data_IF_535797746944
#
_entry.id   IF_535797746944
#
_cell.length_a   1.000
_cell.length_b   1.000
_cell.length_c   1.000
_cell.angle_alpha   90.00
_cell.angle_beta   90.00
_cell.angle_gamma   90.00
#
_symmetry.space_group_name_H-M   'P 1'
#
loop_
_entity.id
_entity.type
_entity.pdbx_description
1 polymer ?
#
# COMPACT_ATOMS: atom_id res chain seq x y z
N UNK A 1 -14.87 2.34 6.00
CA UNK A 1 -14.18 2.94 5.88
C UNK A 1 -14.82 3.93 6.73
N UNK A 2 -16.20 4.27 6.17
CA UNK A 2 -17.07 5.44 7.65
C UNK A 2 -16.69 5.58 8.98
N UNK A 3 -16.65 4.75 9.67
CA UNK A 3 -16.12 4.37 11.12
C UNK A 3 -15.32 4.46 11.98
N UNK A 4 -13.62 4.31 10.89
CA UNK A 4 -12.35 4.46 10.60
C UNK A 4 -11.95 6.16 10.83
N UNK A 5 -12.62 6.73 10.06
CA UNK A 5 -12.44 7.87 9.91
C UNK A 5 -13.02 8.75 11.29
N UNK A 6 -14.17 8.41 11.97
CA UNK A 6 -14.97 9.05 12.67
C UNK A 6 -14.00 9.51 14.24
N UNK A 7 -12.93 8.28 14.46
CA UNK A 7 -12.25 8.36 15.63
C UNK A 7 -11.03 9.42 15.70
N UNK A 8 -10.62 9.74 14.63
CA UNK A 8 -9.36 10.43 14.40
C UNK A 8 -9.91 11.74 14.22
N UNK A 9 -11.00 12.49 13.71
CA UNK A 9 -11.44 13.76 13.76
C UNK A 9 -11.99 14.21 15.26
N UNK A 10 -12.33 13.41 15.93
CA UNK A 10 -12.13 13.75 17.29
C UNK A 10 -11.14 14.50 18.58
N UNK A 11 -9.88 13.95 17.93
CA UNK A 11 -8.68 13.79 19.08
C UNK A 11 -8.33 14.88 18.48
N UNK A 12 -7.71 15.93 17.42
CA UNK A 12 -7.14 16.95 17.08
C UNK A 12 -7.84 18.07 17.13
N UNK A 13 -8.89 18.35 16.81
CA UNK A 13 -9.96 18.92 17.39
C UNK A 13 -10.51 19.27 18.70
N UNK A 14 -10.26 18.46 19.49
CA UNK A 14 -10.53 18.29 20.94
C UNK A 14 -8.84 18.50 21.84
N UNK A 15 -8.28 18.41 21.07
CA UNK A 15 -6.86 18.61 21.81
C UNK A 15 -6.48 20.21 21.37
N UNK A 16 -6.80 20.48 20.35
CA UNK A 16 -6.70 22.39 19.85
C UNK A 16 -7.58 22.85 20.62
N UNK A 17 -8.91 22.38 21.22
CA UNK A 17 -9.52 23.28 21.97
C UNK A 17 -9.28 23.41 23.46
N UNK A 18 -8.65 22.01 23.72
CA UNK A 18 -8.02 21.68 25.25
C UNK A 18 -6.71 23.02 25.89
N UNK A 19 -6.18 23.04 24.28
CA UNK A 19 -5.52 23.80 24.56
C UNK A 19 -5.22 24.98 24.28
N UNK A 20 -6.45 25.66 23.49
CA UNK A 20 -6.70 26.56 23.35
C UNK A 20 -7.46 27.51 24.90
N UNK A 21 -8.57 26.44 25.63
CA UNK A 21 -8.65 26.93 26.37
C UNK A 21 -7.96 26.71 27.95
N UNK A 22 -7.13 26.06 27.63
CA UNK A 22 -5.94 26.13 28.93
C UNK A 22 -5.10 27.10 29.22
N UNK A 23 -4.79 27.99 27.58
CA UNK A 23 -3.41 29.06 27.29
C UNK A 23 -4.88 30.53 27.43
N UNK A 24 -6.25 30.55 27.50
CA UNK A 24 -7.01 31.21 27.46
C UNK A 24 -6.79 31.50 28.99
N UNK A 25 -7.60 30.70 29.70
CA UNK A 25 -7.17 30.34 31.48
C UNK A 25 -5.73 30.61 32.01
N UNK A 26 -4.54 30.32 31.60
CA UNK A 26 -3.64 30.96 32.16
C UNK A 26 -3.20 32.32 31.54
N UNK A 27 -3.65 32.84 30.72
CA UNK A 27 -3.65 34.85 30.12
C UNK A 27 -4.33 34.91 31.01
N UNK A 28 -5.53 34.62 31.89
CA UNK A 28 -6.35 35.09 32.74
C UNK A 28 -5.77 35.20 34.41
N UNK A 29 -4.98 33.86 34.52
CA UNK A 29 -4.25 33.57 35.97
C UNK A 29 -3.34 34.79 36.22
N UNK A 30 -2.67 35.05 34.90
CA UNK A 30 -1.19 35.94 35.22
C UNK A 30 -1.92 37.43 34.48
N UNK A 31 -3.22 37.90 34.56
CA UNK A 31 -3.31 39.05 34.76
C UNK A 31 -3.15 39.79 33.72
N UNK A 32 -3.24 38.86 32.64
CA UNK A 32 -2.59 39.72 31.25
C UNK A 32 -3.65 40.66 30.69
N UNK A 33 -3.94 41.36 29.94
CA UNK A 33 -4.64 42.22 29.47
C UNK A 33 -5.85 41.38 28.69
N UNK A 34 -7.01 41.67 28.84
CA UNK A 34 -8.10 40.88 28.22
C UNK A 34 -7.88 40.73 26.60
N UNK A 35 -8.01 42.16 25.85
CA UNK A 35 -7.06 42.02 24.43
C UNK A 35 -6.58 40.66 24.20
N UNK A 36 -5.10 40.73 24.97
CA UNK A 36 -4.30 39.66 24.51
C UNK A 36 -4.87 38.33 24.45
N UNK A 37 -5.74 38.12 25.45
CA UNK A 37 -6.34 36.68 24.95
C UNK A 37 -7.53 36.53 24.32
N UNK A 38 -8.14 38.08 23.73
CA UNK A 38 -9.18 37.89 22.52
C UNK A 38 -8.59 37.87 21.54
N UNK A 39 -7.35 38.54 21.24
CA UNK A 39 -6.33 38.24 20.58
C UNK A 39 -5.95 36.78 19.77
N UNK A 40 -5.37 36.02 21.28
CA UNK A 40 -5.37 34.49 20.53
C UNK A 40 -6.49 33.97 20.27
N UNK A 41 -7.42 34.22 21.03
CA UNK A 41 -8.80 33.19 20.77
C UNK A 41 -8.95 33.44 19.16
N UNK A 42 -8.79 34.92 18.71
CA UNK A 42 -9.31 35.07 17.64
C UNK A 42 -8.63 34.50 15.92
N UNK A 43 -6.77 34.24 16.49
CA UNK A 43 -5.79 33.70 16.12
C UNK A 43 -6.14 32.52 15.59
N UNK A 44 -6.23 31.37 16.66
CA UNK A 44 -6.89 30.03 16.84
C UNK A 44 -7.91 29.80 15.77
N UNK A 45 -8.69 30.50 16.41
CA UNK A 45 -10.49 30.38 15.72
C UNK A 45 -9.99 30.54 14.18
N UNK A 46 -9.45 31.66 13.70
CA UNK A 46 -8.62 31.20 12.44
C UNK A 46 -8.04 30.46 11.82
N UNK A 47 -6.53 29.58 12.12
CA UNK A 47 -5.73 28.90 12.49
C UNK A 47 -7.40 27.52 12.27
N UNK A 48 -8.07 26.97 13.28
CA UNK A 48 -8.89 26.38 13.21
C UNK A 48 -9.69 25.96 11.90
N UNK A 49 -10.63 27.08 11.49
CA UNK A 49 -11.31 26.96 10.34
C UNK A 49 -10.77 27.11 8.89
N UNK A 50 -9.25 27.83 8.53
CA UNK A 50 -8.32 27.15 7.71
C UNK A 50 -8.11 25.69 7.96
N UNK A 51 -7.44 25.15 8.88
CA UNK A 51 -7.36 23.38 8.68
C UNK A 51 -8.29 22.54 8.60
N UNK A 52 -9.65 23.18 9.16
CA UNK A 52 -11.14 22.51 9.01
C UNK A 52 -11.64 22.46 7.50
N UNK A 53 -11.39 23.96 6.96
CA UNK A 53 -11.11 23.73 5.70
C UNK A 53 -10.74 23.71 4.45
N UNK A 54 -9.34 23.52 4.73
CA UNK A 54 -8.84 22.31 4.31
C UNK A 54 -9.04 20.88 4.24
N UNK A 55 -9.09 20.35 5.59
CA UNK A 55 -9.77 18.67 5.39
C UNK A 55 -10.83 18.62 4.62
N UNK A 56 -12.02 19.50 4.72
CA UNK A 56 -13.05 19.57 3.65
C UNK A 56 -13.00 19.25 2.47
N UNK A 57 -12.09 20.68 2.00
CA UNK A 57 -11.99 20.50 0.59
C UNK A 57 -10.69 19.15 0.51
N UNK A 58 -10.25 18.78 0.73
CA UNK A 58 -9.41 17.46 0.68
C UNK A 58 -10.53 16.36 1.08
N UNK A 59 -11.32 16.30 1.55
CA UNK A 59 -12.39 15.03 1.85
C UNK A 59 -13.29 14.88 0.93
N UNK A 60 -13.75 16.78 0.04
CA UNK A 60 -14.53 16.63 -1.18
C UNK A 60 -14.16 16.18 -2.14
N UNK A 61 -12.65 16.73 -2.49
CA UNK A 61 -11.91 16.05 -3.65
C UNK A 61 -11.49 14.61 -4.18
N UNK A 62 -11.55 13.98 -2.52
CA UNK A 62 -11.41 12.54 -2.32
C UNK A 62 -12.68 11.97 -3.31
N UNK A 63 -13.82 12.29 -2.49
CA UNK A 63 -14.74 11.65 -2.82
C UNK A 63 -15.47 11.92 -4.19
N UNK A 64 -15.17 13.15 -5.23
CA UNK A 64 -15.03 13.41 -6.26
C UNK A 64 -14.20 12.59 -7.50
N UNK A 65 -13.26 11.88 -6.51
CA UNK A 65 -12.25 10.86 -7.28
C UNK A 65 -12.43 9.67 -7.37
N UNK A 66 -13.13 9.10 -5.60
CA UNK A 66 -13.71 7.84 -5.79
C UNK A 66 -15.01 7.68 -6.51
N UNK A 67 -15.57 8.71 -6.86
CA UNK A 67 -16.84 8.58 -7.36
C UNK A 67 -16.53 8.42 -8.92
N UNK A 68 -15.46 9.15 -9.67
CA UNK A 68 -14.71 9.04 -10.74
C UNK A 68 -14.27 7.86 -10.80
N UNK A 69 -13.48 7.01 -10.06
CA UNK A 69 -12.44 5.89 -10.24
C UNK A 69 -13.81 4.36 -10.13
N UNK A 70 -15.13 5.20 -9.29
CA UNK A 70 -15.82 3.55 -9.12
C UNK A 70 -16.81 3.83 -10.84
N UNK A 71 -17.16 5.16 -11.26
CA UNK A 71 -17.83 5.02 -13.13
C UNK A 71 -16.99 4.37 -13.73
N UNK A 72 -15.67 4.92 -13.60
CA UNK A 72 -14.61 4.16 -14.89
C UNK A 72 -14.38 2.99 -14.15
N UNK A 73 -13.94 2.59 -13.28
CA UNK A 73 -14.39 1.20 -12.90
C UNK A 73 -15.60 0.25 -13.51
N UNK A 74 -16.51 0.87 -13.16
CA UNK A 74 -17.74 0.18 -14.03
C UNK A 74 -18.26 0.44 -15.55
N UNK A 75 -17.55 1.22 -15.75
CA UNK A 75 -17.56 1.61 -17.42
C UNK A 75 -16.40 0.67 -18.29
N UNK A 76 -15.42 0.43 -17.48
CA UNK A 76 -14.18 -0.60 -18.46
C UNK A 76 -14.95 -1.68 -18.02
N UNK A 77 -15.37 -2.38 -16.64
CA UNK A 77 -15.99 -3.48 -16.64
C UNK A 77 -17.40 -4.10 -17.39
N UNK A 78 -18.08 -2.60 -18.32
CA UNK A 78 -18.81 -3.44 -19.27
C UNK A 78 -18.25 -3.15 -20.70
N UNK A 79 -17.17 -2.01 -20.92
CA UNK A 79 -16.90 -2.23 -21.85
C UNK A 79 -15.26 -2.38 -22.36
N UNK A 80 -14.89 -3.16 -21.44
CA UNK A 80 -13.29 -3.42 -21.52
C UNK A 80 -12.63 -2.29 -21.65
N UNK A 81 -13.06 -1.03 -21.47
CA UNK A 81 -12.28 0.09 -21.26
C UNK A 81 -10.95 0.62 -20.21
N UNK A 82 -9.94 -0.35 -20.15
CA UNK A 82 -8.87 -0.25 -19.50
C UNK A 82 -8.10 0.49 -19.10
N UNK A 83 -8.31 1.44 -20.28
CA UNK A 83 -7.07 2.54 -20.65
C UNK A 83 -7.65 3.84 -20.32
N UNK A 84 -9.25 4.30 -20.14
CA UNK A 84 -10.04 5.11 -19.54
C UNK A 84 -9.64 4.85 -17.78
N UNK A 85 -9.56 4.04 -17.37
CA UNK A 85 -9.03 3.38 -16.31
C UNK A 85 -7.94 4.15 -15.52
N UNK A 86 -7.30 3.59 -16.22
CA UNK A 86 -6.03 3.68 -16.11
C UNK A 86 -5.71 5.71 -15.97
N UNK A 87 -5.93 5.95 -17.19
CA UNK A 87 -5.79 7.76 -17.20
C UNK A 87 -6.18 8.41 -15.61
N UNK A 88 -7.85 8.14 -15.10
CA UNK A 88 -8.14 8.43 -13.86
C UNK A 88 -7.20 8.30 -13.00
N UNK A 89 -6.73 6.94 -13.01
CA UNK A 89 -5.73 6.66 -11.60
C UNK A 89 -5.03 7.30 -11.83
N UNK A 90 -4.17 6.85 -12.87
CA UNK A 90 -2.61 7.77 -13.17
C UNK A 90 -3.02 9.35 -12.91
N UNK A 91 -3.38 10.23 -13.30
CA UNK A 91 -3.91 11.78 -13.37
C UNK A 91 -4.47 12.71 -11.72
N UNK A 92 -5.03 11.69 -11.67
CA UNK A 92 -6.28 12.06 -10.35
C UNK A 92 -6.37 11.27 -8.97
N UNK A 93 -6.29 9.36 -9.26
CA UNK A 93 -6.48 8.87 -8.02
C UNK A 93 -5.24 8.81 -7.21
N UNK A 94 -4.00 8.36 -7.85
CA UNK A 94 -2.65 8.29 -7.33
C UNK A 94 -2.08 9.20 -6.45
N UNK A 95 -2.59 10.47 -7.21
CA UNK A 95 -1.95 11.81 -6.45
C UNK A 95 -2.71 12.37 -5.40
N UNK A 96 -3.98 11.67 -5.65
CA UNK A 96 -5.13 12.08 -3.89
C UNK A 96 -4.90 11.12 -2.99
N UNK A 97 -4.25 9.80 -3.74
CA UNK A 97 -4.41 8.84 -2.71
C UNK A 97 -3.10 9.36 -1.96
N UNK A 98 -2.17 9.34 -2.68
CA UNK A 98 -0.45 9.42 -2.24
C UNK A 98 -0.27 11.14 -0.97
N UNK A 99 -1.23 11.62 -1.42
CA UNK A 99 -1.87 13.00 -0.36
C UNK A 99 -2.19 12.34 1.23
N UNK A 100 -2.63 11.46 1.09
CA UNK A 100 -3.40 10.67 2.33
C UNK A 100 -2.23 9.47 2.27
N UNK A 101 -1.17 8.99 2.23
CA UNK A 101 -0.76 8.12 2.68
C UNK A 101 -0.23 8.09 3.95
N UNK A 102 -0.03 6.93 4.57
CA UNK A 102 0.10 6.92 6.49
C UNK A 102 1.82 8.20 5.67
N UNK A 103 2.67 8.71 7.31
CA UNK A 103 4.12 8.71 6.52
C UNK A 103 4.79 7.33 7.60
N UNK A 104 4.18 6.35 8.05
CA UNK A 104 4.73 5.41 8.07
C UNK A 104 4.26 3.50 7.36
N UNK A 105 4.81 2.87 7.04
CA UNK A 105 4.56 1.52 7.08
C UNK A 105 4.87 0.25 7.87
N UNK A 106 4.48 -0.65 7.79
CA UNK A 106 4.72 -1.94 8.48
C UNK A 106 4.99 -2.89 7.87
N UNK A 107 6.09 -4.03 8.35
CA UNK A 107 6.04 -5.41 7.47
C UNK A 107 6.29 -6.42 8.36
N UNK A 108 5.95 -7.45 8.23
CA UNK A 108 5.36 -8.59 9.18
C UNK A 108 6.57 -9.61 8.72
N UNK A 109 7.72 -10.11 9.61
CA UNK A 109 8.30 -11.22 9.40
C UNK A 109 8.47 -12.57 10.23
N UNK A 110 7.97 -13.65 9.61
CA UNK A 110 7.92 -14.72 9.84
C UNK A 110 9.72 -15.19 11.01
N UNK A 111 9.81 -15.88 11.97
CA UNK A 111 10.87 -16.38 12.81
C UNK A 111 10.09 -17.95 12.88
N UNK A 112 11.32 -18.65 12.74
CA UNK A 112 10.99 -19.92 13.27
C UNK A 112 11.66 -20.58 14.70
N UNK A 113 12.36 -21.48 14.52
CA UNK A 113 13.23 -21.76 15.37
C UNK A 113 15.04 -21.97 14.91
N UNK A 114 15.59 -21.23 14.68
CA UNK A 114 16.63 -20.68 14.10
C UNK A 114 17.15 -21.67 12.59
N UNK A 115 16.46 -22.07 11.78
CA UNK A 115 16.41 -22.40 10.57
C UNK A 115 17.26 -21.27 9.85
N UNK A 116 17.89 -21.82 8.47
CA UNK A 116 18.63 -21.08 7.11
C UNK A 116 17.97 -20.16 7.14
N UNK A 117 16.87 -19.69 6.80
CA UNK A 117 15.60 -18.87 6.20
C UNK A 117 15.51 -17.73 7.62
N UNK A 118 15.88 -18.05 8.42
CA UNK A 118 15.28 -16.98 9.35
C UNK A 118 16.51 -16.45 9.43
N UNK A 119 18.49 -16.83 9.46
CA UNK A 119 19.15 -15.81 9.24
C UNK A 119 18.99 -15.47 8.31
N UNK A 120 19.33 -15.73 6.97
CA UNK A 120 19.31 -15.08 6.02
C UNK A 120 18.06 -14.10 6.05
N UNK A 121 16.56 -13.82 6.53
CA UNK A 121 15.71 -12.75 6.75
C UNK A 121 16.58 -11.77 7.30
N UNK A 122 16.57 -11.76 9.05
CA UNK A 122 17.85 -11.27 9.79
C UNK A 122 18.66 -10.41 9.18
N UNK A 123 19.46 -10.86 8.23
CA UNK A 123 20.46 -10.29 7.20
C UNK A 123 20.11 -9.75 6.34
N UNK A 124 19.19 -9.60 5.40
CA UNK A 124 18.52 -8.94 4.97
C UNK A 124 17.72 -7.60 5.19
N UNK A 125 16.94 -7.73 6.28
CA UNK A 125 16.80 -6.40 6.78
C UNK A 125 17.57 -5.65 7.76
N UNK A 126 18.59 -6.30 8.70
CA UNK A 126 19.96 -5.45 8.88
C UNK A 126 20.85 -5.09 7.74
N UNK A 127 20.76 -5.52 6.09
CA UNK A 127 21.41 -4.44 5.42
C UNK A 127 20.61 -3.75 4.78
N UNK A 128 19.39 -3.14 5.38
CA UNK A 128 18.17 -2.03 5.01
C UNK A 128 18.22 -2.81 3.78
N UNK A 129 17.52 -3.86 3.44
CA UNK A 129 16.88 -4.27 2.00
C UNK A 129 15.67 -5.42 2.45
N UNK A 130 15.02 -5.60 1.45
CA UNK A 130 13.78 -6.69 1.69
C UNK A 130 13.61 -7.13 0.00
N UNK A 131 13.23 -8.38 0.64
CA UNK A 131 12.32 -9.68 -0.70
C UNK A 131 11.52 -8.66 -1.14
N UNK A 132 11.87 -8.59 -2.59
CA UNK A 132 10.60 -8.54 -3.76
C UNK A 132 9.92 -10.02 -4.09
N UNK A 133 9.57 -10.38 -3.98
CA UNK A 133 8.74 -11.42 -4.41
C UNK A 133 7.75 -11.37 -6.19
N UNK A 134 8.10 -12.61 -6.77
CA UNK A 134 7.04 -12.29 -7.44
C UNK A 134 5.87 -12.48 -7.43
N UNK A 135 4.71 -12.48 -8.12
CA UNK A 135 3.14 -12.77 -7.79
C UNK A 135 2.85 -14.33 -7.79
N UNK A 136 3.36 -15.38 -8.38
CA UNK A 136 3.32 -16.74 -8.33
C UNK A 136 3.69 -16.97 -6.98
N UNK A 137 4.56 -16.10 -6.18
CA UNK A 137 5.00 -16.33 -4.59
C UNK A 137 4.30 -16.41 -3.18
N UNK A 138 2.70 -15.17 -3.88
CA UNK A 138 2.09 -15.05 -2.69
C UNK A 138 1.34 -16.44 -2.10
N UNK A 139 0.00 -15.95 -1.50
CA UNK A 139 -0.73 -17.19 -1.01
C UNK A 139 -2.41 -16.48 -2.04
N UNK A 140 -2.38 -15.67 -2.18
CA UNK A 140 -3.71 -15.32 -3.12
C UNK A 140 -3.78 -16.10 -4.48
N UNK A 141 -4.27 -16.68 -4.94
CA UNK A 141 -4.35 -17.26 -6.32
C UNK A 141 -5.03 -16.03 -7.30
N UNK A 142 -5.29 -15.25 -6.89
CA UNK A 142 -5.75 -14.22 -7.89
C UNK A 142 -4.58 -13.20 -8.20
N UNK A 143 -3.30 -13.23 -7.01
CA UNK A 143 -2.89 -11.82 -7.18
C UNK A 143 -2.31 -11.82 -8.67
N UNK A 144 -2.02 -10.48 -8.76
CA UNK A 144 -2.09 -9.67 -10.10
C UNK A 144 -2.60 -10.04 -11.75
N UNK A 145 -3.62 -11.15 -11.03
CA UNK A 145 -4.77 -11.35 -11.59
C UNK A 145 -6.15 -10.99 -12.12
N UNK A 146 -6.00 -9.31 -11.58
CA UNK A 146 -7.20 -8.11 -11.76
C UNK A 146 -7.72 -8.09 -13.20
N UNK A 147 -7.04 -8.84 -14.04
CA UNK A 147 -7.50 -8.52 -16.13
C UNK A 147 -8.29 -10.07 -16.10
N UNK A 148 -8.82 -10.37 -16.76
CA UNK A 148 -9.14 -11.43 -17.65
C UNK A 148 -9.43 -10.60 -19.08
N UNK A 149 -9.60 -11.91 -19.88
CA UNK A 149 -9.99 -12.32 -21.18
C UNK A 149 -10.91 -13.55 -21.75
N UNK A 150 -11.93 -13.37 -22.08
CA UNK A 150 -12.54 -14.71 -22.43
C UNK A 150 -12.97 -14.80 -23.65
N UNK A 151 -13.71 -15.79 -24.30
CA UNK A 151 -14.42 -16.26 -25.88
C UNK A 151 -15.50 -14.75 -25.92
N UNK A 152 -15.82 -14.79 -25.22
CA UNK A 152 -17.13 -13.31 -24.89
C UNK A 152 -16.76 -11.84 -25.54
N UNK A 153 -15.76 -11.77 -24.51
CA UNK A 153 -15.02 -10.76 -25.08
C UNK A 153 -14.21 -10.50 -26.23
N UNK A 154 -13.53 -11.51 -26.43
CA UNK A 154 -13.15 -11.72 -28.06
C UNK A 154 -13.90 -11.92 -29.38
N UNK A 155 -15.17 -12.24 -28.89
CA UNK A 155 -16.46 -11.80 -30.05
C UNK A 155 -16.68 -10.33 -29.65
N UNK A 156 -16.66 -9.75 -28.82
CA UNK A 156 -17.26 -8.39 -28.75
C UNK A 156 -16.71 -7.72 -29.83
N UNK A 157 -14.93 -7.75 -29.89
CA UNK A 157 -14.36 -6.95 -30.57
C UNK A 157 -13.93 -7.61 -31.85
N UNK A 158 -14.67 -8.66 -32.40
CA UNK A 158 -14.89 -8.72 -33.79
C UNK A 158 -14.04 -10.07 -33.94
N UNK A 159 -13.37 -10.55 -32.46
CA UNK A 159 -11.95 -11.79 -33.01
C UNK A 159 -12.94 -13.41 -33.70
N UNK A 160 -12.36 -13.88 -34.92
CA UNK A 160 -13.11 -14.80 -35.60
C UNK A 160 -13.32 -16.45 -34.80
N UNK A 161 -14.15 -16.96 -34.19
CA UNK A 161 -14.49 -18.10 -33.63
C UNK A 161 -13.27 -19.45 -33.97
N UNK A 162 -12.57 -19.32 -35.28
CA UNK A 162 -11.67 -20.35 -35.54
C UNK A 162 -10.48 -19.78 -34.94
N UNK A 163 -10.13 -18.91 -34.07
CA UNK A 163 -8.87 -17.87 -33.76
C UNK A 163 -9.12 -17.71 -32.01
N UNK A 164 -10.13 -17.73 -31.52
CA UNK A 164 -10.19 -17.45 -30.40
C UNK A 164 -9.61 -17.98 -29.56
N UNK A 165 -9.12 -19.42 -30.01
CA UNK A 165 -8.11 -20.49 -28.44
C UNK A 165 -6.85 -19.67 -28.65
N UNK A 166 -6.25 -19.44 -29.95
CA UNK A 166 -4.77 -18.40 -30.38
C UNK A 166 -4.43 -17.47 -29.24
N UNK A 167 -6.14 -16.72 -29.37
CA UNK A 167 -5.38 -15.50 -28.73
C UNK A 167 -5.56 -15.76 -27.32
N UNK A 168 -6.73 -16.80 -27.18
CA UNK A 168 -6.70 -16.76 -25.24
C UNK A 168 -5.16 -17.09 -25.17
N UNK A 169 -4.54 -18.04 -25.47
CA UNK A 169 -2.94 -18.53 -25.33
C UNK A 169 -1.87 -17.81 -25.33
N UNK A 170 -2.28 -16.54 -26.31
CA UNK A 170 -1.44 -15.74 -26.25
C UNK A 170 -1.30 -14.73 -25.00
N UNK A 171 -2.81 -14.48 -24.82
CA UNK A 171 -3.20 -13.69 -24.06
C UNK A 171 -2.35 -13.82 -22.60
N UNK A 172 -2.30 -15.47 -22.18
CA UNK A 172 -2.21 -15.90 -21.34
C UNK A 172 -0.41 -15.95 -21.19
N UNK A 173 0.24 -15.95 -22.70
CA UNK A 173 1.67 -15.94 -22.95
C UNK A 173 2.15 -14.47 -22.84
N UNK A 174 1.54 -13.93 -22.87
CA UNK A 174 1.94 -12.46 -23.09
C UNK A 174 1.53 -11.77 -21.21
N UNK A 175 0.90 -12.05 -20.56
CA UNK A 175 0.78 -11.83 -19.39
C UNK A 175 1.52 -12.13 -18.06
N UNK A 176 1.61 -13.97 -18.48
CA UNK A 176 2.40 -14.50 -17.55
C UNK A 176 3.89 -14.17 -17.55
N UNK A 177 4.87 -13.92 -19.10
CA UNK A 177 6.01 -13.00 -18.99
C UNK A 177 5.96 -12.11 -18.78
N UNK A 178 5.12 -11.44 -18.51
CA UNK A 178 5.08 -9.86 -17.89
C UNK A 178 4.65 -10.23 -16.29
N UNK A 179 4.41 -10.96 -15.36
CA UNK A 179 4.33 -11.22 -14.43
C UNK A 179 5.08 -11.45 -13.88
N UNK A 180 5.93 -12.44 -14.51
CA UNK A 180 7.59 -12.99 -14.08
C UNK A 180 8.15 -11.64 -13.82
N UNK A 181 8.19 -10.91 -14.24
CA UNK A 181 8.84 -9.95 -14.24
C UNK A 181 8.44 -8.50 -13.33
N UNK A 182 7.23 -8.87 -13.14
CA UNK A 182 6.75 -7.84 -11.40
C UNK A 182 7.37 -8.81 -10.23
N UNK A 183 7.58 -7.49 -9.19
CA UNK A 183 7.90 -8.10 -8.30
C UNK A 183 7.60 -7.01 -7.39
N UNK A 184 7.33 -7.61 -5.89
CA UNK A 184 6.03 -6.65 -5.36
C UNK A 184 6.68 -7.12 -3.52
N UNK A 185 7.26 -5.98 -3.35
CA UNK A 185 7.39 -5.80 -1.65
C UNK A 185 5.85 -5.36 -0.87
N UNK A 186 5.10 -5.65 0.15
CA UNK A 186 4.04 -5.62 0.69
C UNK A 186 4.16 -4.90 2.21
N UNK A 187 3.17 -4.33 2.19
CA UNK A 187 3.14 -3.18 3.68
C UNK A 187 2.54 -3.13 4.30
N UNK A 188 1.82 -3.16 5.38
CA UNK A 188 0.66 -2.93 6.16
C UNK A 188 0.58 -1.21 6.55
N UNK A 189 -0.78 -0.62 6.51
CA UNK A 189 -0.56 0.35 7.98
C UNK A 189 -0.97 0.01 9.55
N UNK A 190 -1.42 -1.35 9.61
CA UNK A 190 -1.55 -1.37 10.90
C UNK A 190 -0.64 -2.09 11.61
N UNK A 191 0.27 -1.86 12.54
CA UNK A 191 1.02 -2.58 13.46
C UNK A 191 0.82 -3.64 14.05
N UNK A 192 -1.04 -3.77 14.66
CA UNK A 192 -1.23 -4.29 15.82
C UNK A 192 -2.58 -5.61 15.07
N UNK A 193 -2.80 -5.43 13.92
CA UNK A 193 -3.21 -6.57 13.53
C UNK A 193 -3.23 -8.09 13.47
N UNK A 194 -4.45 -8.55 14.36
CA UNK A 194 -4.07 -10.31 15.10
C UNK A 194 -3.78 -10.69 13.65
N UNK A 195 -4.88 -10.85 12.62
CA UNK A 195 -5.00 -11.58 11.78
C UNK A 195 -3.17 -11.71 10.61
N UNK A 196 -2.73 -10.56 10.71
CA UNK A 196 -1.34 -10.12 9.99
C UNK A 196 -0.29 -10.62 10.81
N UNK A 197 -0.18 -10.47 12.54
CA UNK A 197 0.81 -11.36 13.48
C UNK A 197 0.73 -12.76 13.61
N UNK A 198 -0.57 -13.66 12.82
CA UNK A 198 -0.60 -14.91 13.24
C UNK A 198 -0.28 -15.11 11.36
N UNK A 199 -0.22 -14.60 10.34
CA UNK A 199 -0.16 -14.99 8.87
C UNK A 199 1.12 -14.94 8.59
N UNK A 200 1.57 -13.79 9.07
CA UNK A 200 2.86 -13.04 8.56
C UNK A 200 4.12 -13.24 9.43
N UNK A 201 3.75 -13.30 10.63
CA UNK A 201 5.11 -13.28 11.78
C UNK A 201 4.88 -14.66 12.36
N UNK A 202 4.75 -15.87 11.67
CA UNK A 202 4.42 -17.04 12.25
C UNK A 202 4.25 -17.28 13.65
N UNK A 203 2.60 -17.22 13.72
CA UNK A 203 1.49 -17.12 14.90
C UNK A 203 2.12 -16.44 15.62
N UNK A 204 2.65 -15.06 15.70
CA UNK A 204 3.18 -14.59 16.49
C UNK A 204 4.50 -14.48 17.11
N UNK A 205 5.40 -15.36 16.42
CA UNK A 205 6.52 -15.88 16.45
C UNK A 205 7.76 -14.92 16.48
N UNK A 206 7.06 -13.94 15.06
CA UNK A 206 8.08 -13.63 14.22
C UNK A 206 8.18 -11.92 15.23
N UNK A 207 8.45 -11.04 14.15
CA UNK A 207 8.61 -9.50 14.24
C UNK A 207 7.73 -8.55 13.02
N UNK A 208 7.86 -7.59 13.48
CA UNK A 208 7.27 -6.25 12.45
C UNK A 208 8.33 -4.96 12.31
N UNK A 209 8.44 -4.63 11.49
CA UNK A 209 9.17 -3.32 11.50
C UNK A 209 8.50 -2.00 10.84
N UNK A 210 8.45 -1.02 11.52
CA UNK A 210 8.24 0.23 10.74
C UNK A 210 9.16 0.78 9.88
N UNK A 211 8.46 1.34 8.89
CA UNK A 211 9.59 2.15 7.67
C UNK A 211 8.44 3.61 7.83
N UNK A 212 9.33 4.11 8.33
CA UNK A 212 9.31 5.74 7.73
C UNK A 212 9.33 5.65 6.50
N UNK A 213 8.17 6.80 5.09
CA UNK A 213 8.27 7.05 3.90
C UNK A 213 9.06 8.24 3.74
N UNK A 214 9.84 7.76 2.81
CA UNK A 214 10.87 9.12 2.71
C UNK A 214 10.31 9.47 1.09
N UNK A 215 9.64 8.80 0.12
CA UNK A 215 8.84 8.66 -1.23
C UNK A 215 7.47 8.53 -1.61
N UNK A 216 6.78 9.22 -0.98
CA UNK A 216 5.45 8.29 -1.63
C UNK A 216 4.56 7.87 -2.50
N UNK A 217 5.83 8.55 -3.89
CA UNK A 217 5.94 8.44 -5.49
C UNK A 217 5.75 6.87 -5.96
N UNK A 218 7.20 6.19 -5.22
CA UNK A 218 7.15 4.87 -4.84
C UNK A 218 6.40 4.10 -4.71
N UNK A 219 5.12 4.00 -4.10
CA UNK A 219 4.28 3.21 -3.38
C UNK A 219 2.99 3.48 -3.69
N UNK A 220 2.31 2.28 -3.53
CA UNK A 220 1.00 2.11 -4.23
C UNK A 220 -0.04 1.47 -3.41
N UNK A 221 -1.16 2.96 -3.21
CA UNK A 221 -2.16 1.93 -1.98
C UNK A 221 -2.95 0.93 -2.49
N UNK A 222 -3.29 -0.52 -2.26
CA UNK A 222 -3.57 -1.48 -2.95
C UNK A 222 -5.39 -1.01 -2.85
N UNK A 223 -5.77 -1.07 -4.06
CA UNK A 223 -7.30 -0.86 -4.67
C UNK A 223 -8.05 -2.30 -4.45
N UNK A 224 -8.83 -2.57 -3.17
CA UNK A 224 -9.99 -3.39 -3.49
C UNK A 224 -10.64 -3.51 -4.01
N UNK A 225 -11.36 -4.55 -4.53
CA UNK A 225 -12.76 -4.84 -5.78
C UNK A 225 -13.33 -6.03 -5.35
N UNK A 226 -14.85 -6.39 -5.94
CA UNK A 226 -15.11 -7.80 -6.02
C UNK A 226 -15.34 -7.91 -7.68
N UNK A 227 -14.24 -6.86 -8.57
CA UNK A 227 -15.00 -7.65 -9.56
C UNK A 227 -13.09 -7.78 -10.23
N UNK A 228 -13.17 -8.36 -11.01
CA UNK A 228 -12.02 -8.43 -12.33
C UNK A 228 -12.44 -7.66 -13.53
N UNK A 229 -11.26 -7.00 -14.20
CA UNK A 229 -11.74 -6.10 -15.57
C UNK A 229 -11.09 -6.96 -16.45
N UNK A 230 -12.60 -7.10 -17.45
CA UNK A 230 -12.27 -7.32 -18.76
C UNK A 230 -11.00 -6.47 -19.53
N UNK A 231 -9.96 -7.15 -20.54
CA UNK A 231 -9.01 -6.49 -20.85
C UNK A 231 -8.85 -6.80 -21.96
N UNK A 232 -10.04 -6.77 -22.63
CA UNK A 232 -10.01 -7.08 -24.91
C UNK A 232 -9.11 -5.87 -25.59
N UNK A 233 -9.37 -4.45 -25.20
CA UNK A 233 -8.30 -3.40 -25.34
C UNK A 233 -7.00 -3.36 -24.83
N UNK A 234 -6.83 -3.58 -23.75
CA UNK A 234 -5.31 -3.82 -23.24
C UNK A 234 -4.70 -4.66 -24.44
N UNK A 235 -5.47 -6.32 -24.39
CA UNK A 235 -4.87 -7.10 -25.42
C UNK A 235 -4.70 -6.45 -26.87
N UNK A 236 -5.64 -5.71 -27.15
CA UNK A 236 -5.00 -5.48 -28.88
C UNK A 236 -4.22 -4.12 -28.66
N UNK A 237 -4.26 -3.74 -27.99
CA UNK A 237 -2.82 -2.54 -28.26
C UNK A 237 -1.49 -3.17 -27.61
N UNK A 238 -1.74 -4.65 -26.97
CA UNK A 238 -0.80 -5.14 -26.43
C UNK A 238 0.11 -5.86 -27.51
N UNK A 239 -0.64 -6.28 -28.24
CA UNK A 239 -0.56 -7.39 -29.85
C UNK A 239 0.00 -6.09 -30.97
N UNK A 240 -0.69 -4.81 -30.69
CA UNK A 240 -0.46 -3.33 -31.57
C UNK A 240 0.86 -3.47 -31.39
N UNK A 241 1.11 -3.11 -29.92
CA UNK A 241 2.57 -2.53 -29.84
C UNK A 241 3.53 -3.49 -29.96
N UNK A 242 3.75 -4.52 -29.89
CA UNK A 242 4.52 -6.00 -30.09
C UNK A 242 4.76 -5.91 -31.46
N UNK A 243 3.44 -6.05 -32.46
CA UNK A 243 4.27 -6.77 -34.17
C UNK A 243 4.50 -5.53 -34.60
N UNK A 244 4.42 -3.90 -34.13
CA UNK A 244 4.11 -2.47 -34.82
C UNK A 244 5.43 -2.48 -34.18
N UNK A 245 6.52 -1.53 -35.19
CA UNK A 245 7.82 -1.25 -34.86
C UNK A 245 7.76 0.33 -35.12
N UNK A 246 6.79 1.12 -35.39
CA UNK A 246 6.04 2.31 -35.45
C UNK A 246 5.70 3.40 -34.22
N UNK A 247 5.26 2.20 -33.38
CA UNK A 247 4.73 2.56 -31.46
C UNK A 247 5.70 3.04 -30.99
N UNK A 248 5.58 4.51 -30.43
CA UNK A 248 6.57 5.03 -30.11
C UNK A 248 6.85 4.44 -28.51
N UNK A 249 8.36 4.11 -28.28
CA UNK A 249 8.95 3.58 -26.93
C UNK A 249 7.85 4.14 -25.62
N UNK A 250 7.59 5.30 -25.74
CA UNK A 250 7.06 6.35 -24.38
C UNK A 250 5.36 5.40 -24.62
N UNK A 251 4.81 5.40 -25.65
CA UNK A 251 3.41 4.62 -25.64
C UNK A 251 3.72 2.70 -24.90
N UNK A 252 4.40 2.31 -25.50
CA UNK A 252 4.96 0.78 -25.38
C UNK A 252 5.44 0.82 -23.47
N UNK A 253 6.09 2.11 -23.05
CA UNK A 253 6.18 1.96 -21.79
C UNK A 253 5.13 2.62 -20.77
N UNK A 254 4.36 3.57 -21.41
CA UNK A 254 2.38 3.85 -20.99
C UNK A 254 2.24 2.59 -20.49
N UNK A 255 2.04 1.28 -21.90
CA UNK A 255 1.34 0.16 -21.74
C UNK A 255 2.01 -0.84 -20.47
N UNK A 256 3.13 -0.72 -20.44
CA UNK A 256 3.73 -1.33 -19.45
C UNK A 256 3.42 -0.88 -17.77
N UNK A 257 3.57 0.47 -17.96
CA UNK A 257 3.29 1.26 -16.40
C UNK A 257 1.66 1.30 -16.12
N UNK A 258 0.75 0.96 -17.01
CA UNK A 258 -0.47 -0.05 -16.93
C UNK A 258 -0.53 -1.20 -16.09
N UNK A 259 0.28 -1.80 -16.66
CA UNK A 259 0.06 -3.12 -15.84
C UNK A 259 0.41 -3.43 -14.44
N UNK A 260 1.95 -2.66 -14.39
CA UNK A 260 2.06 -2.46 -13.45
C UNK A 260 1.15 -2.07 -12.11
N UNK A 261 0.71 -0.39 -12.70
CA UNK A 261 -0.35 -0.31 -11.85
C UNK A 261 -1.57 -1.14 -11.16
N UNK A 262 -1.99 -2.02 -12.09
CA UNK A 262 -3.18 -3.24 -12.45
C UNK A 262 -2.44 -3.99 -11.27
N UNK A 263 -1.43 -4.18 -11.16
CA UNK A 263 -0.68 -5.14 -9.96
C UNK A 263 -1.04 -4.16 -8.70
N UNK A 264 -1.31 -3.61 -8.14
CA UNK A 264 -2.03 -3.15 -7.31
C UNK A 264 -3.27 -3.04 -6.86
N UNK A 265 -4.27 -3.82 -7.46
CA UNK A 265 -5.35 -4.44 -7.37
C UNK A 265 -5.41 -5.29 -6.81
N UNK A 266 -6.70 -6.03 -5.80
CA UNK A 266 -7.20 -7.30 -5.01
C UNK A 266 -8.32 -7.41 -4.62
N UNK A 267 -8.50 -8.75 -4.32
CA UNK A 267 -10.25 -8.84 -4.16
C UNK A 267 -10.48 -8.39 -2.53
N UNK A 268 -11.38 -7.99 -2.49
CA UNK A 268 -11.75 -7.42 -1.46
C UNK A 268 -11.89 -7.87 0.22
N UNK A 269 -11.93 -9.18 0.08
CA UNK A 269 -11.83 -10.43 1.49
C UNK A 269 -10.32 -9.81 1.91
N UNK A 270 -9.48 -9.76 1.54
CA UNK A 270 -8.59 -9.39 1.70
C UNK A 270 -8.44 -7.65 2.52
N UNK A 271 -9.17 -6.78 2.42
CA UNK A 271 -9.34 -5.31 2.78
C UNK A 271 -8.91 -5.09 4.12
N UNK A 272 -8.39 -6.26 4.86
CA UNK A 272 -8.21 -6.21 6.33
C UNK A 272 -7.18 -6.02 6.57
N UNK A 273 -5.78 -6.45 5.14
CA UNK A 273 -4.73 -6.20 5.25
C UNK A 273 -4.09 -4.48 5.19
N UNK A 274 -5.04 -3.87 4.95
CA UNK A 274 -4.65 -2.15 4.60
C UNK A 274 -3.11 -2.00 3.62
N UNK A 275 -3.21 -2.81 2.85
CA UNK A 275 -1.88 -3.23 2.35
C UNK A 275 -1.13 -2.05 1.07
N UNK A 276 -0.23 -1.48 1.49
CA UNK A 276 0.69 -0.58 0.49
C UNK A 276 1.81 -1.42 0.17
N UNK A 277 1.75 -1.25 -1.07
CA UNK A 277 2.94 -1.92 -2.52
C UNK A 277 3.84 -0.98 -2.69
N UNK A 278 5.23 -1.19 -2.83
CA UNK A 278 6.46 -1.02 -3.77
C UNK A 278 6.35 -2.33 -5.11
N UNK A 279 6.13 -1.71 -5.71
CA UNK A 279 5.86 -2.86 -7.25
C UNK A 279 7.04 -2.28 -8.36
N UNK A 280 7.78 -3.73 -8.85
CA UNK A 280 8.69 -3.00 -9.85
C UNK A 280 8.75 -4.02 -11.44
N UNK A 281 9.21 -3.35 -12.14
CA UNK A 281 8.66 -3.99 -13.51
C UNK A 281 10.53 -4.74 -13.65
N UNK A 282 11.07 -5.42 -13.74
CA UNK A 282 12.70 -5.76 -13.61
C UNK A 282 12.82 -6.76 -15.15
N UNK A 283 14.10 -6.22 -15.78
CA UNK A 283 14.89 -7.07 -16.50
C UNK A 283 14.96 -8.49 -15.94
N UNK A 284 14.99 -9.24 -17.33
CA UNK A 284 15.53 -10.64 -16.80
C UNK A 284 16.72 -10.93 -15.97
N UNK A 285 17.49 -10.34 -15.89
CA UNK A 285 19.02 -10.19 -15.34
C UNK A 285 18.89 -9.76 -13.92
N UNK A 286 17.69 -9.20 -13.40
CA UNK A 286 17.56 -8.78 -11.75
C UNK A 286 16.96 -9.52 -11.19
N UNK A 287 16.89 -10.41 -11.81
CA UNK A 287 15.85 -12.17 -10.86
C UNK A 287 16.94 -13.07 -10.30
N UNK A 288 16.68 -13.28 -8.93
CA UNK A 288 16.95 -14.26 -8.62
C UNK A 288 15.95 -15.39 -7.98
N UNK A 289 15.58 -16.62 -9.12
CA UNK A 289 14.55 -17.05 -8.85
C UNK A 289 13.10 -16.68 -9.37
N UNK A 290 12.64 -16.50 -7.91
CA UNK A 290 11.27 -16.17 -7.53
C UNK A 290 10.95 -14.64 -7.04
N UNK A 291 12.00 -13.89 -7.29
CA UNK A 291 12.39 -12.14 -6.66
C UNK A 291 13.33 -11.63 -6.77
N UNK A 292 13.79 -10.54 -5.99
CA UNK A 292 15.31 -9.91 -5.65
C UNK A 292 15.19 -9.20 -4.52
N UNK A 293 16.01 -8.84 -3.98
CA UNK A 293 16.40 -8.05 -2.82
C UNK A 293 16.51 -6.59 -3.75
N UNK A 294 15.75 -5.84 -2.94
CA UNK A 294 15.59 -4.22 -3.12
C UNK A 294 16.03 -3.66 -1.67
N UNK A 295 17.22 -2.64 -1.99
CA UNK A 295 17.01 -1.84 -1.01
C UNK A 295 15.94 -0.73 -0.38
N UNK A 296 16.01 -0.26 0.98
CA UNK A 296 15.04 0.69 1.68
C UNK A 296 15.21 1.72 0.88
N UNK A 297 16.27 2.38 0.77
CA UNK A 297 15.99 3.37 -0.87
C UNK A 297 15.76 3.21 -1.90
N UNK A 298 15.72 2.87 -2.67
CA UNK A 298 14.80 2.26 -3.95
C UNK A 298 13.66 2.35 -3.49
N UNK A 299 12.82 1.74 -2.37
CA UNK A 299 11.36 1.85 -2.56
C UNK A 299 11.21 2.71 -1.55
N UNK A 300 12.31 4.09 -1.33
CA UNK A 300 11.86 5.60 -1.08
C UNK A 300 11.04 5.41 0.51
N UNK A 301 12.10 4.28 1.77
CA UNK A 301 11.86 3.88 2.98
C UNK A 301 12.79 3.63 3.89
N UNK A 302 12.74 4.14 5.18
CA UNK A 302 14.26 3.82 5.85
C UNK A 302 13.35 2.99 7.49
N UNK A 303 13.81 2.01 8.06
CA UNK A 303 13.06 1.31 9.15
C UNK A 303 13.61 2.32 10.18
N UNK A 304 12.66 2.66 11.97
CA UNK A 304 12.15 3.25 12.12
C UNK A 304 12.39 2.48 13.80
N UNK A 305 11.32 1.49 13.74
CA UNK A 305 11.28 0.28 15.02
C UNK A 305 11.25 -0.93 14.72
N UNK A 306 11.29 -1.69 15.69
CA UNK A 306 11.00 -2.92 15.28
C UNK A 306 10.20 -3.28 16.82
N UNK A 307 9.30 -4.53 16.13
CA UNK A 307 8.19 -5.09 17.33
C UNK A 307 8.11 -6.58 17.34
N UNK A 308 8.72 -7.01 18.62
CA UNK A 308 9.15 -8.40 18.58
C UNK A 308 7.51 -8.89 19.00
N UNK A 309 7.13 -10.00 18.42
CA UNK A 309 6.13 -10.93 18.65
C UNK A 309 5.78 -11.30 19.75
N UNK A 310 4.22 -12.09 20.29
CA UNK A 310 4.04 -11.86 21.51
C UNK A 310 4.62 -13.43 22.22
N UNK A 311 4.58 -14.30 20.60
CA UNK A 311 4.71 -15.51 21.40
C UNK A 311 6.97 -16.04 21.11
N UNK A 312 7.05 -14.73 20.80
CA UNK A 312 8.80 -15.45 20.13
C UNK A 312 9.64 -15.98 21.13
N UNK A 313 10.12 -16.62 20.99
CA UNK A 313 11.51 -17.33 22.01
C UNK A 313 12.63 -16.38 22.38
N UNK A 314 13.11 -16.49 23.51
CA UNK A 314 14.15 -15.91 24.09
C UNK A 314 15.05 -15.65 23.20
N UNK A 315 15.80 -16.90 22.76
CA UNK A 315 16.56 -17.01 21.33
C UNK A 315 16.67 -15.80 20.03
N UNK A 316 15.44 -15.74 19.68
CA UNK A 316 15.27 -15.35 18.68
C UNK A 316 14.66 -13.77 19.25
N UNK A 317 14.32 -13.38 20.20
CA UNK A 317 14.30 -11.70 21.32
C UNK A 317 15.42 -11.67 21.48
N UNK A 318 16.69 -12.13 21.92
CA UNK A 318 18.08 -11.97 21.82
C UNK A 318 18.67 -11.13 20.31
N UNK A 319 18.31 -12.26 19.28
CA UNK A 319 18.64 -11.88 17.85
C UNK A 319 18.13 -10.56 17.23
N UNK A 320 16.75 -10.23 17.78
CA UNK A 320 16.23 -9.07 17.27
C UNK A 320 16.52 -7.86 17.62
N UNK A 321 17.14 -7.93 19.24
CA UNK A 321 17.88 -6.86 19.94
C UNK A 321 19.27 -6.41 19.12
N UNK A 322 19.62 -7.63 18.78
CA UNK A 322 21.23 -7.13 18.15
C UNK A 322 20.87 -6.50 16.66
N UNK A 323 19.92 -7.02 16.27
CA UNK A 323 19.25 -6.37 14.82
C UNK A 323 19.30 -5.02 14.82
N UNK A 324 18.13 -4.28 15.74
CA UNK A 324 17.59 -3.36 16.09
C UNK A 324 18.58 -2.53 16.60
N UNK A 325 19.89 -2.65 17.21
CA UNK A 325 21.21 -2.21 17.75
C UNK A 325 21.90 -1.67 16.78
N UNK A 326 21.71 -3.12 15.61
CA UNK A 326 22.63 -2.57 14.08
C UNK A 326 22.15 -2.06 13.10
N UNK A 327 20.55 -1.64 13.41
CA UNK A 327 20.07 -0.52 12.79
C UNK A 327 20.39 0.77 13.40
N UNK A 328 20.54 0.90 14.48
CA UNK A 328 20.54 1.91 15.38
C UNK A 328 19.02 2.61 15.39
N UNK A 329 18.07 1.36 15.75
CA UNK A 329 16.39 1.51 16.10
C UNK A 329 16.06 1.11 17.47
N UNK A 330 14.85 1.70 17.54
CA UNK A 330 14.29 1.32 18.70
C UNK A 330 13.92 -0.36 18.54
N UNK A 331 13.29 -0.82 19.56
CA UNK A 331 12.54 -1.64 19.68
C UNK A 331 11.49 -1.96 20.72
N UNK A 332 10.45 -2.52 20.50
CA UNK A 332 9.60 -2.53 21.69
C UNK A 332 8.45 -4.24 21.62
N UNK A 333 8.49 -4.64 22.80
CA UNK A 333 8.04 -5.82 22.76
C UNK A 333 6.44 -5.93 22.94
N UNK A 334 5.67 -6.93 21.87
CA UNK A 334 4.09 -6.94 22.01
C UNK A 334 3.76 -7.60 23.13
N UNK A 335 2.68 -7.18 23.69
CA UNK A 335 1.92 -7.98 24.44
C UNK A 335 0.46 -7.81 24.54
N UNK A 336 -0.34 -8.96 25.42
CA UNK A 336 -1.65 -9.40 24.69
C UNK A 336 -2.56 -8.33 25.60
N UNK A 337 -3.66 -7.60 25.27
CA UNK A 337 -4.23 -6.27 26.34
C UNK A 337 -4.78 -7.08 26.84
N UNK A 338 -5.20 -6.71 28.38
CA UNK A 338 -5.61 -7.27 29.43
C UNK A 338 -6.81 -7.65 29.24
N UNK A 339 -7.65 -6.41 28.22
CA UNK A 339 -9.32 -5.53 28.46
C UNK A 339 -9.69 -5.61 27.08
N UNK A 340 -8.45 -6.09 25.74
CA UNK A 340 -9.33 -5.96 24.55
C UNK A 340 -8.87 -7.32 23.94
N UNK A 341 -9.44 -7.23 22.71
CA UNK A 341 -8.69 -8.49 21.77
C UNK A 341 -8.11 -7.64 20.78
N UNK A 342 -6.43 -7.50 21.70
CA UNK A 342 -5.40 -6.44 20.30
C UNK A 342 -3.67 -6.79 20.80
N UNK A 343 -3.19 -6.46 20.29
CA UNK A 343 -1.64 -6.86 19.96
C UNK A 343 -1.46 -5.49 20.83
N UNK A 344 -1.36 -4.91 22.07
CA UNK A 344 -0.06 -3.83 22.43
C UNK A 344 1.13 -3.74 22.51
N UNK A 345 1.65 -2.47 23.07
CA UNK A 345 3.08 -2.70 22.92
C UNK A 345 3.06 -2.46 24.53
N UNK A 346 4.28 -2.82 25.22
CA UNK A 346 4.68 -3.37 26.07
C UNK A 346 5.21 -1.51 26.49
N UNK A 347 4.97 -0.48 27.48
CA UNK A 347 5.57 0.27 28.16
C UNK A 347 6.77 0.42 28.79
#
# INVERSE_FOLDING_TARGET
>A
MKKMFSVYKGSLAWLLNAVMFFWAAVLLLFRYPWYMAAGFAVICTAVFVILNRREQKSAHDFAAVEKELKRALKKASQNGDAMSLYRILENKGLPELRKRMPTKVYKYFSLGNGDVKDGQRLETVANNKLWSSVPTGFNDPFECEYMYISEKELGEIGFPPNTMQKALNLWETLIGAIRERITIVCFTQNPNDMPMWAHYANEHKGFCVEYEIDDPSKLYPVFYTDKRLPAQALFVNLIYSFFNSDVPDDDRRLLLNHIVLLSAFKDKSWSAENEIRAIFLNGRANLSGKGRLCSCEEIGIHPTRLFIGVNCSPDNEKRLIDLSEKLQIEYEKCELSSNKFAVVRSH
#
